data_IF_922305268433
#
_entry.id   IF_922305268433
#
_cell.length_a   1.000
_cell.length_b   1.000
_cell.length_c   1.000
_cell.angle_alpha   90.00
_cell.angle_beta   90.00
_cell.angle_gamma   90.00
#
_symmetry.space_group_name_H-M   'P 1'
#
loop_
_entity.id
_entity.type
_entity.pdbx_description
1 polymer ?
#
# COMPACT_ATOMS: atom_id res chain seq x y z
N UNK A 1 1.23 -17.46 -13.60
CA UNK A 1 2.68 -16.24 -12.91
C UNK A 1 2.07 -16.46 -11.69
N UNK A 2 2.62 -16.25 -11.10
CA UNK A 2 1.88 -16.24 -8.79
C UNK A 2 1.35 -15.04 -8.66
N UNK A 3 0.66 -14.68 -7.77
CA UNK A 3 0.51 -13.86 -6.99
C UNK A 3 1.23 -13.57 -5.71
N UNK A 4 2.24 -12.64 -5.30
CA UNK A 4 2.72 -12.68 -4.21
C UNK A 4 2.71 -11.34 -3.50
N UNK A 5 3.12 -11.45 -2.29
CA UNK A 5 3.75 -10.32 -1.16
C UNK A 5 4.84 -10.58 -0.98
N UNK A 6 6.03 -9.70 -1.04
CA UNK A 6 7.49 -9.76 -0.82
C UNK A 6 7.39 -8.09 0.22
N UNK A 7 7.33 -8.78 1.30
CA UNK A 7 7.63 -8.14 2.28
C UNK A 7 9.26 -7.72 2.61
N UNK A 8 9.65 -6.30 2.50
CA UNK A 8 10.90 -5.84 2.63
C UNK A 8 10.87 -4.92 4.12
N UNK A 9 11.97 -4.79 4.33
CA UNK A 9 12.35 -4.05 5.72
C UNK A 9 12.15 -2.70 5.85
N UNK A 10 11.28 -1.99 6.13
CA UNK A 10 10.84 -0.59 5.78
C UNK A 10 12.08 0.73 6.08
N UNK A 11 12.97 0.10 5.36
CA UNK A 11 14.57 1.38 5.18
C UNK A 11 13.92 2.53 4.38
N UNK A 12 14.85 3.60 4.89
CA UNK A 12 14.71 4.68 3.88
C UNK A 12 15.30 4.72 2.89
N UNK A 13 16.76 4.08 2.63
CA UNK A 13 17.06 3.65 1.39
C UNK A 13 16.12 3.02 0.57
N UNK A 14 15.64 1.38 0.94
CA UNK A 14 14.54 0.93 0.21
C UNK A 14 13.52 2.14 -0.30
N UNK A 15 12.93 2.98 0.43
CA UNK A 15 11.96 3.35 -0.19
C UNK A 15 12.07 5.01 -0.99
N UNK A 16 13.72 5.39 -1.34
CA UNK A 16 14.26 5.90 -1.42
C UNK A 16 14.37 6.01 -3.62
N UNK A 17 14.89 4.49 -3.15
CA UNK A 17 14.82 3.59 -4.48
C UNK A 17 13.43 3.45 -5.37
N UNK A 18 12.11 3.55 -4.53
CA UNK A 18 10.74 3.27 -4.97
C UNK A 18 10.14 4.71 -5.17
N UNK A 19 10.14 5.42 -3.98
CA UNK A 19 9.48 6.69 -3.88
C UNK A 19 9.77 7.50 -2.54
N UNK A 20 10.77 8.92 -3.41
CA UNK A 20 10.91 9.60 -2.37
C UNK A 20 9.68 10.04 -1.15
N UNK A 21 8.76 10.25 -1.53
CA UNK A 21 7.46 10.49 -0.99
C UNK A 21 7.14 9.21 0.21
N UNK A 22 7.22 8.22 -0.23
CA UNK A 22 7.49 7.08 0.96
C UNK A 22 8.57 7.76 2.11
N UNK A 23 9.66 7.55 1.65
CA UNK A 23 11.16 7.74 2.48
C UNK A 23 10.80 8.79 3.47
N UNK A 24 10.07 10.16 3.14
CA UNK A 24 9.72 11.21 3.77
C UNK A 24 8.65 11.02 4.76
N UNK A 25 7.97 10.29 4.37
CA UNK A 25 6.88 9.65 5.23
C UNK A 25 7.32 8.81 6.57
N UNK A 26 7.83 8.10 6.17
CA UNK A 26 8.74 7.02 7.16
C UNK A 26 9.76 7.71 7.83
N UNK A 27 10.40 9.18 7.32
CA UNK A 27 10.73 9.85 8.14
C UNK A 27 10.24 10.76 9.37
N UNK A 28 9.15 11.23 8.58
CA UNK A 28 8.04 11.79 9.66
C UNK A 28 7.80 11.12 10.91
N UNK A 29 7.80 9.62 10.64
CA UNK A 29 6.96 8.83 11.36
C UNK A 29 7.75 8.11 12.62
N UNK A 30 9.29 7.96 12.31
CA UNK A 30 10.38 7.94 13.37
C UNK A 30 10.71 9.06 13.95
N UNK A 31 10.92 10.21 13.29
CA UNK A 31 10.76 11.36 14.12
C UNK A 31 9.62 11.54 15.17
N UNK A 32 8.48 11.24 14.76
CA UNK A 32 7.42 11.21 15.61
C UNK A 32 7.71 10.24 16.55
N UNK A 33 7.79 9.00 16.38
CA UNK A 33 8.06 8.28 17.06
C UNK A 33 6.41 7.35 16.74
N UNK A 34 5.43 7.43 16.08
CA UNK A 34 4.30 7.43 15.14
C UNK A 34 3.29 8.18 16.06
N UNK A 35 3.47 9.06 16.39
CA UNK A 35 2.67 10.36 16.49
C UNK A 35 2.06 11.16 15.42
N UNK A 36 0.62 11.08 15.48
CA UNK A 36 0.39 11.85 14.32
C UNK A 36 0.56 13.34 14.24
N UNK A 37 1.28 14.04 13.37
CA UNK A 37 1.39 15.33 13.33
C UNK A 37 1.70 16.32 12.04
N UNK A 38 1.36 17.52 12.19
CA UNK A 38 1.33 18.50 11.44
C UNK A 38 1.75 18.22 9.88
N UNK A 39 2.70 17.68 10.13
CA UNK A 39 4.39 17.24 8.42
C UNK A 39 3.30 16.49 8.12
N UNK A 40 2.63 15.08 8.48
CA UNK A 40 1.71 14.54 7.50
C UNK A 40 0.37 15.24 6.40
N UNK A 41 0.29 16.49 6.79
CA UNK A 41 -0.99 17.40 5.82
C UNK A 41 -0.32 17.33 4.47
N UNK A 42 0.56 17.93 4.60
CA UNK A 42 2.21 18.09 3.07
C UNK A 42 1.31 16.88 2.27
N UNK A 43 0.86 15.77 2.77
CA UNK A 43 0.89 14.23 2.29
C UNK A 43 -0.47 13.79 1.92
N UNK A 44 -1.11 14.73 2.89
CA UNK A 44 -2.84 14.31 2.93
C UNK A 44 -3.02 13.68 1.34
N UNK A 45 -3.01 14.50 0.16
CA UNK A 45 -3.40 14.13 -0.93
C UNK A 45 -2.66 12.77 -1.23
N UNK A 46 -1.93 12.24 -1.05
CA UNK A 46 -1.28 11.13 -1.38
C UNK A 46 -1.27 9.52 -0.10
N UNK A 47 -1.55 10.33 0.88
CA UNK A 47 -2.01 9.32 1.76
C UNK A 47 -3.25 8.67 2.53
N UNK A 48 -3.65 7.52 2.59
CA UNK A 48 -5.24 7.03 3.15
C UNK A 48 -4.86 6.91 4.93
N UNK A 49 -5.41 8.17 5.31
CA UNK A 49 -5.97 7.97 6.84
C UNK A 49 -6.69 6.43 7.41
N UNK A 50 -6.52 5.44 8.01
CA UNK A 50 -7.81 4.29 7.86
C UNK A 50 -7.54 4.30 9.85
N UNK A 51 -8.99 3.70 9.66
CA UNK A 51 -9.43 2.86 11.16
C UNK A 51 -8.34 1.47 11.01
N UNK A 52 -7.98 1.10 12.81
CA UNK A 52 -7.10 -0.62 12.43
C UNK A 52 -8.11 -1.21 11.71
N UNK A 53 -7.49 -2.43 11.42
CA UNK A 53 -8.01 -3.53 10.64
C UNK A 53 -8.55 -4.36 12.16
N UNK A 54 -9.94 -4.66 12.03
CA UNK A 54 -9.94 -5.62 13.36
C UNK A 54 -9.95 -6.93 13.11
N UNK A 55 -9.81 -7.49 11.72
CA UNK A 55 -8.97 -8.71 11.54
C UNK A 55 -8.15 -8.98 10.29
N UNK A 56 -7.10 -9.54 10.23
CA UNK A 56 -6.76 -10.14 9.14
C UNK A 56 -7.39 -10.49 8.16
N UNK A 57 -8.41 -11.08 8.13
CA UNK A 57 -9.27 -12.08 6.98
C UNK A 57 -9.85 -11.54 5.61
N UNK A 58 -9.64 -9.92 5.38
CA UNK A 58 -9.88 -9.34 4.59
C UNK A 58 -9.31 -8.20 4.48
N UNK A 59 -8.63 -7.89 3.00
CA UNK A 59 -7.98 -6.54 2.64
C UNK A 59 -9.02 -4.87 2.70
N UNK A 60 -8.23 -4.03 3.35
CA UNK A 60 -8.59 -2.97 3.42
C UNK A 60 -9.37 -2.12 1.92
N UNK A 61 -9.97 -1.30 1.74
CA UNK A 61 -10.71 -0.72 1.03
C UNK A 61 -9.71 0.08 -0.21
N UNK A 62 -8.28 0.21 0.37
CA UNK A 62 -7.71 1.21 -0.28
C UNK A 62 -7.17 0.97 -1.93
N UNK A 63 -7.13 -0.29 -2.32
CA UNK A 63 -6.77 -0.60 -3.44
C UNK A 63 -8.14 -0.58 -4.11
N UNK A 64 -9.27 -0.17 -3.87
CA UNK A 64 -10.23 -0.31 -4.60
C UNK A 64 -10.71 1.38 -4.85
N UNK A 65 -10.31 2.23 -3.34
CA UNK A 65 -11.18 4.36 -3.86
C UNK A 65 -9.70 5.10 -4.65
N UNK A 66 -10.60 5.58 -5.61
CA UNK A 66 -10.23 6.18 -6.55
C UNK A 66 -9.69 6.20 -7.55
N UNK A 67 -10.13 6.96 -8.45
CA UNK A 67 -9.93 6.98 -10.07
C UNK A 67 -8.01 7.21 -9.99
N UNK A 68 -7.28 7.18 -9.27
CA UNK A 68 -5.55 6.61 -9.77
C UNK A 68 -5.38 5.65 -8.76
N UNK A 69 -6.16 4.79 -8.37
CA UNK A 69 -6.27 3.72 -7.61
C UNK A 69 -5.47 2.41 -8.51
N UNK A 70 -4.70 1.44 -8.09
CA UNK A 70 -4.36 0.42 -8.93
C UNK A 70 -4.69 -0.71 -9.42
N UNK A 71 -6.26 -0.48 -8.57
CA UNK A 71 -6.99 -1.51 -8.70
C UNK A 71 -8.00 -0.80 -10.33
N UNK A 72 -8.43 0.65 -10.59
CA UNK A 72 -8.37 1.07 -11.68
C UNK A 72 -7.88 0.78 -12.72
N UNK A 73 -6.67 1.31 -12.29
CA UNK A 73 -5.74 1.04 -13.60
C UNK A 73 -5.69 -0.73 -14.20
N UNK A 74 -6.05 -1.60 -13.64
CA UNK A 74 -5.71 -3.22 -13.71
C UNK A 74 -6.85 -2.81 -14.21
N UNK A 75 -8.29 -2.83 -13.73
CA UNK A 75 -9.62 -3.43 -13.76
C UNK A 75 -10.44 -2.89 -15.00
N UNK A 76 -10.09 -1.23 -15.13
CA UNK A 76 -11.07 0.26 -16.00
C UNK A 76 -11.48 0.22 -14.69
N UNK A 77 -12.76 1.13 -15.80
CA UNK A 77 -13.43 2.12 -14.80
C UNK A 77 -14.82 1.49 -13.63
N UNK A 78 -15.25 0.89 -14.33
CA UNK A 78 -16.03 0.10 -13.91
C UNK A 78 -15.87 -0.49 -12.14
N UNK A 79 -13.85 -0.41 -12.56
CA UNK A 79 -13.90 -0.91 -10.63
C UNK A 79 -13.77 0.32 -9.71
N UNK A 80 -13.91 1.77 -10.50
CA UNK A 80 -14.06 2.96 -9.59
C UNK A 80 -15.14 3.51 -9.16
N UNK A 81 -15.84 3.03 -10.07
CA UNK A 81 -17.38 3.44 -9.76
C UNK A 81 -18.30 2.29 -9.16
N UNK A 82 -17.49 0.95 -9.04
CA UNK A 82 -18.60 0.26 -8.29
C UNK A 82 -17.51 -1.07 -7.46
N UNK A 83 -16.56 -0.45 -6.54
CA UNK A 83 -15.82 -1.23 -6.09
C UNK A 83 -16.13 -2.11 -4.78
N UNK A 84 -17.65 -2.24 -4.32
CA UNK A 84 -17.95 -3.52 -3.54
C UNK A 84 -18.24 -4.64 -4.63
N UNK A 85 -18.35 -4.62 -5.92
CA UNK A 85 -19.09 -5.41 -7.06
C UNK A 85 -17.30 -5.86 -7.67
N UNK A 86 -16.79 -4.82 -7.50
CA UNK A 86 -15.39 -5.22 -8.45
C UNK A 86 -14.31 -6.15 -6.86
N UNK A 87 -14.39 -5.76 -5.52
CA UNK A 87 -13.84 -7.18 -4.41
C UNK A 87 -14.23 -7.91 -4.92
N UNK A 88 -15.11 -9.00 -5.53
CA UNK A 88 -15.23 -10.01 -5.76
C UNK A 88 -15.08 -10.78 -6.97
N UNK A 89 -14.29 -9.79 -7.31
CA UNK A 89 -13.46 -10.59 -8.67
C UNK A 89 -12.19 -10.53 -8.20
N UNK A 90 -11.57 -10.29 -7.07
CA UNK A 90 -10.11 -10.25 -6.36
C UNK A 90 -10.52 -12.12 -5.43
N UNK A 91 -9.31 -12.79 -6.01
CA UNK A 91 -9.31 -13.60 -4.90
C UNK A 91 -8.97 -13.76 -3.74
N UNK A 92 -9.57 -14.39 -3.03
CA UNK A 92 -9.65 -14.34 -1.26
C UNK A 92 -8.34 -14.48 -0.46
N UNK A 93 -7.59 -15.14 -1.35
CA UNK A 93 -6.34 -15.42 -1.13
C UNK A 93 -5.22 -14.44 -1.13
N UNK A 94 -5.43 -13.70 -2.26
CA UNK A 94 -4.89 -12.24 -2.67
C UNK A 94 -5.36 -11.23 -1.06
N UNK A 95 -6.66 -11.13 -1.41
CA UNK A 95 -7.19 -10.39 -0.39
C UNK A 95 -6.55 -10.47 0.85
N UNK A 96 -6.57 -11.83 1.62
CA UNK A 96 -5.94 -12.39 3.07
C UNK A 96 -4.66 -11.67 3.24
N UNK A 97 -3.44 -11.88 2.07
CA UNK A 97 -2.12 -11.46 1.99
C UNK A 97 -1.86 -9.93 2.24
N UNK A 98 -2.68 -9.04 1.40
CA UNK A 98 -2.59 -7.98 1.47
C UNK A 98 -3.24 -7.20 3.09
N UNK A 99 -4.10 -8.25 3.58
CA UNK A 99 -4.73 -7.59 4.50
C UNK A 99 -3.77 -7.92 5.55
N UNK A 100 -3.12 -8.99 5.85
CA UNK A 100 -1.98 -9.36 7.09
C UNK A 100 -1.17 -8.22 7.43
N UNK A 101 -0.72 -7.40 6.17
CA UNK A 101 0.03 -6.32 6.26
C UNK A 101 -0.30 -5.12 7.25
N UNK A 102 -1.40 -4.89 6.72
CA UNK A 102 -2.31 -3.77 7.90
C UNK A 102 -2.13 -4.57 9.71
N UNK A 103 -2.61 -5.73 9.24
CA UNK A 103 -2.80 -6.21 10.69
C UNK A 103 -1.55 -6.67 11.41
N UNK A 104 -0.63 -6.69 10.82
CA UNK A 104 0.98 -6.70 11.40
C UNK A 104 1.46 -5.16 11.92
N UNK A 105 1.61 -4.31 11.22
CA UNK A 105 1.54 -2.96 11.19
C UNK A 105 1.15 -2.42 12.70
N UNK A 106 -0.37 -2.51 12.58
CA UNK A 106 -1.28 -2.52 13.50
C UNK A 106 -0.55 -2.90 14.89
N UNK A 107 -0.66 -4.26 15.08
CA UNK A 107 -0.35 -5.89 16.22
C UNK A 107 1.21 -5.28 16.53
N UNK A 108 1.97 -4.75 15.71
CA UNK A 108 3.62 -4.94 16.31
C UNK A 108 3.82 -3.14 16.52
N UNK A 109 3.27 -2.57 16.00
CA UNK A 109 3.14 -1.34 16.18
C UNK A 109 4.41 -0.49 15.60
N UNK A 110 4.60 -1.25 14.69
CA UNK A 110 6.03 -1.25 13.51
C UNK A 110 5.54 -0.42 11.91
N UNK A 111 6.57 0.09 11.32
CA UNK A 111 5.73 0.38 10.04
C UNK A 111 6.30 -0.73 9.18
N UNK A 112 5.60 -0.81 8.13
CA UNK A 112 5.57 -2.48 7.11
C UNK A 112 5.48 -1.63 5.75
N UNK A 113 6.71 -2.40 5.03
CA UNK A 113 6.66 -1.71 3.50
C UNK A 113 6.64 -3.14 2.56
N UNK A 114 5.76 -2.71 1.97
CA UNK A 114 5.55 -3.99 0.90
C UNK A 114 5.41 -4.16 -0.22
N UNK A 115 6.22 -5.37 -1.30
CA UNK A 115 6.13 -5.06 -2.60
C UNK A 115 4.79 -6.14 -2.88
N UNK A 116 3.67 -5.72 -3.78
CA UNK A 116 2.94 -6.62 -4.01
C UNK A 116 2.95 -6.93 -5.71
N UNK A 117 2.89 -8.35 -5.99
CA UNK A 117 2.48 -8.47 -7.39
C UNK A 117 1.36 -9.21 -7.44
N UNK A 118 0.50 -9.04 -8.51
CA UNK A 118 -0.80 -9.56 -8.75
C UNK A 118 -1.33 -9.93 -10.08
N UNK A 119 -1.35 -11.17 -11.21
CA UNK A 119 -2.03 -11.72 -11.97
C UNK A 119 -3.36 -11.07 -11.87
N UNK A 120 -3.56 -9.78 -12.54
CA UNK A 120 -5.02 -9.66 -12.45
C UNK A 120 -6.17 -10.21 -13.59
N UNK A 121 -5.83 -10.53 -14.44
CA UNK A 121 -6.01 -11.45 -15.95
C UNK A 121 -4.64 -12.14 -16.61
N UNK A 122 -5.17 -12.38 -17.84
CA UNK A 122 -3.96 -13.58 -18.61
C UNK A 122 -3.11 -12.84 -19.20
N UNK A 123 -2.95 -11.52 -19.21
CA UNK A 123 -2.05 -10.91 -19.52
C UNK A 123 -1.81 -9.41 -19.18
N UNK A 124 -1.62 -9.33 -17.88
CA UNK A 124 -1.70 -8.57 -16.98
C UNK A 124 -1.06 -8.43 -15.45
N UNK A 125 -0.13 -8.20 -15.81
CA UNK A 125 0.57 -8.74 -14.76
C UNK A 125 0.98 -7.11 -14.00
N UNK A 126 0.84 -6.49 -12.76
CA UNK A 126 1.03 -5.42 -12.66
C UNK A 126 1.46 -5.56 -10.82
N UNK A 127 2.51 -4.53 -10.71
CA UNK A 127 3.00 -4.54 -9.11
C UNK A 127 3.24 -3.16 -8.50
N UNK A 128 2.77 -3.13 -7.40
CA UNK A 128 2.65 -1.23 -6.53
C UNK A 128 3.77 -1.74 -5.32
N UNK A 129 4.03 -0.60 -4.65
CA UNK A 129 4.79 -0.86 -3.26
C UNK A 129 3.76 -0.10 -2.27
N UNK A 130 3.78 -0.34 -1.21
CA UNK A 130 3.21 -0.13 -0.25
C UNK A 130 3.88 0.55 1.38
N UNK A 131 3.80 1.49 1.61
CA UNK A 131 4.25 1.91 3.33
C UNK A 131 2.90 2.00 3.65
N UNK A 132 2.45 1.45 5.07
CA UNK A 132 1.94 1.42 5.97
C UNK A 132 2.79 1.68 7.48
N UNK A 133 2.28 2.90 7.86
CA UNK A 133 2.53 3.73 9.13
C UNK A 133 1.24 3.67 10.41
N UNK A 134 1.83 2.92 11.61
CA UNK A 134 0.41 3.06 12.59
C UNK A 134 1.05 3.85 13.42
N UNK A 135 0.16 4.91 13.34
CA UNK A 135 0.07 6.11 14.05
C UNK A 135 -1.14 6.15 15.21
N UNK A 136 -0.84 7.52 16.44
CA UNK A 136 -1.62 7.84 17.15
C UNK A 136 -2.08 9.25 17.43
N UNK A 137 -3.25 9.96 17.36
CA UNK A 137 -3.65 10.83 17.78
C UNK A 137 -3.29 11.34 19.22
N UNK A 138 -3.08 12.39 19.54
CA UNK A 138 -2.50 13.21 20.44
C UNK A 138 -3.92 12.38 21.82
N UNK A 139 -5.69 12.00 21.06
CA UNK A 139 -6.35 11.49 22.07
C UNK A 139 -5.99 9.88 22.44
N UNK A 140 -5.00 9.75 21.65
CA UNK A 140 -4.70 8.47 22.13
C UNK A 140 -5.57 7.05 21.14
N UNK A 141 -6.12 7.80 19.74
CA UNK A 141 -6.86 7.32 18.90
C UNK A 141 -5.41 6.33 18.27
N UNK A 142 -5.34 4.97 18.12
CA UNK A 142 -4.44 4.28 16.95
C UNK A 142 -5.18 4.40 15.65
N UNK A 143 -4.68 4.33 14.42
CA UNK A 143 -4.87 4.57 13.26
C UNK A 143 -3.86 4.19 12.47
N UNK A 144 -3.97 3.97 11.17
CA UNK A 144 -2.90 3.89 10.00
C UNK A 144 -2.97 4.95 8.84
N UNK A 145 -1.46 5.48 8.96
CA UNK A 145 -1.29 6.18 7.31
C UNK A 145 -1.44 5.03 6.03
N UNK A 146 -1.23 5.46 5.45
CA UNK A 146 -1.09 4.04 4.18
C UNK A 146 -0.62 5.29 2.90
N UNK A 147 0.44 4.81 2.49
CA UNK A 147 0.97 5.17 0.99
C UNK A 147 1.01 4.06 0.35
N UNK A 148 0.19 4.43 -0.86
CA UNK A 148 0.26 3.27 -2.07
C UNK A 148 1.33 4.20 -3.70
N UNK A 149 2.24 3.19 -4.45
CA UNK A 149 2.78 3.69 -5.59
C UNK A 149 2.55 2.55 -6.58
N UNK A 150 2.49 2.67 -7.37
CA UNK A 150 2.00 2.24 -8.97
C UNK A 150 3.76 1.70 -9.08
N UNK A 151 4.22 0.62 -9.43
CA UNK A 151 5.59 0.69 -10.05
C UNK A 151 5.10 0.71 -12.02
N UNK A 152 6.32 1.17 -12.52
CA UNK A 152 6.28 1.31 -13.56
C UNK A 152 6.37 -0.40 -14.16
N UNK A 153 5.65 -0.87 -15.44
CA UNK A 153 5.66 -1.92 -15.89
C UNK A 153 6.96 -2.66 -15.94
N UNK A 154 7.22 -3.94 -15.76
CA UNK A 154 8.60 -4.41 -15.88
C UNK A 154 8.88 -4.66 -17.21
N UNK A 155 8.04 -4.54 -18.59
CA UNK A 155 8.23 -4.53 -19.91
C UNK A 155 9.43 -3.64 -19.60
N UNK A 156 9.85 -2.44 -18.78
CA UNK A 156 10.92 -1.14 -18.74
C UNK A 156 12.04 -1.77 -18.37
N UNK A 157 11.89 -2.61 -17.23
CA UNK A 157 13.60 -3.34 -16.46
C UNK A 157 14.27 -3.99 -17.01
N UNK A 158 13.96 -4.93 -18.06
CA UNK A 158 14.35 -5.41 -19.44
C UNK A 158 16.10 -4.57 -19.85
N UNK A 159 15.36 -3.09 -20.47
CA UNK A 159 16.64 -2.37 -20.72
C UNK A 159 17.72 -1.93 -19.64
N UNK A 160 17.22 -2.15 -18.37
CA UNK A 160 18.68 -1.47 -17.69
C UNK A 160 19.96 -2.54 -16.90
N UNK A 161 19.24 -3.46 -17.85
CA UNK A 161 20.38 -5.34 -17.28
C UNK A 161 21.35 -5.25 -18.49
N UNK A 162 21.21 -4.51 -19.35
CA UNK A 162 22.04 -4.29 -20.37
C UNK A 162 22.92 -2.93 -20.78
N UNK A 163 23.76 -2.49 -19.86
CA UNK A 163 24.48 -1.54 -19.45
C UNK A 163 26.01 -1.78 -18.31
#
# INVERSE_FOLDING_TARGET
>A
MLEYTKRRPATALILEELSTTGAQLLHIWNKSNGHLSPEFIDYARKVLLMAPPATPSDSPDILMIGNDSFARHVFGADWAQHPTRARKAMSLTYRQLVASSYWNAHQSNKPIFDLIGANLSDNNYREYCRLILPVHSRAGISQLVVFTKELPDQSSRAISLIN
#
